data_IF_844321061394
#
_entry.id   IF_844321061394
#
_cell.length_a   1.000
_cell.length_b   1.000
_cell.length_c   1.000
_cell.angle_alpha   90.00
_cell.angle_beta   90.00
_cell.angle_gamma   90.00
#
_symmetry.space_group_name_H-M   'P 1'
#
loop_
_entity.id
_entity.type
_entity.pdbx_description
1 polymer ?
#
# COMPACT_ATOMS: atom_id res chain seq x y z
N UNK A 1 1.01 -58.71 20.84
CA UNK A 1 1.00 -57.25 20.20
C UNK A 1 -0.02 -56.52 20.62
N UNK A 2 0.39 -55.92 21.63
CA UNK A 2 -0.65 -54.72 22.34
C UNK A 2 -0.94 -53.32 21.54
N UNK A 3 -1.53 -53.18 21.02
CA UNK A 3 -2.68 -52.11 20.34
C UNK A 3 -2.00 -50.73 21.50
N UNK A 4 -1.10 -50.04 20.66
CA UNK A 4 -1.31 -48.87 21.84
C UNK A 4 -2.26 -47.60 21.56
N UNK A 5 -3.42 -47.14 22.80
CA UNK A 5 -4.31 -46.54 22.07
C UNK A 5 -4.28 -45.14 20.87
N UNK A 6 -5.08 -45.12 20.12
CA UNK A 6 -4.79 -43.96 19.61
C UNK A 6 -4.84 -43.10 20.04
N UNK A 7 -4.32 -41.29 19.82
CA UNK A 7 -4.55 -40.41 21.07
C UNK A 7 -5.97 -40.10 20.58
N UNK A 8 -6.45 -39.41 22.00
CA UNK A 8 -7.95 -38.71 21.49
C UNK A 8 -7.99 -37.64 20.84
N UNK A 9 -9.14 -36.88 20.78
CA UNK A 9 -9.65 -35.62 19.92
C UNK A 9 -9.13 -34.52 20.70
N UNK A 10 -9.09 -34.51 22.25
CA UNK A 10 -8.07 -33.16 22.30
C UNK A 10 -6.77 -33.48 22.63
N UNK A 11 -6.05 -34.51 22.59
CA UNK A 11 -4.49 -34.37 22.16
C UNK A 11 -4.29 -33.75 21.08
N UNK A 12 -4.90 -34.25 20.17
CA UNK A 12 -4.75 -33.69 18.86
C UNK A 12 -5.55 -32.17 18.76
N UNK A 13 -6.25 -31.34 19.14
CA UNK A 13 -6.09 -30.53 18.84
C UNK A 13 -5.55 -29.42 20.03
N UNK A 14 -4.68 -29.85 20.69
CA UNK A 14 -3.78 -29.64 21.54
C UNK A 14 -2.47 -29.42 20.99
N UNK A 15 -2.17 -30.46 20.06
CA UNK A 15 -0.88 -30.52 19.17
C UNK A 15 -0.87 -29.77 17.66
N UNK A 16 -2.21 -28.73 17.71
CA UNK A 16 -2.00 -27.96 16.67
C UNK A 16 -1.58 -26.48 16.91
N UNK A 17 -0.47 -25.81 15.46
CA UNK A 17 0.23 -25.05 15.41
C UNK A 17 -0.50 -23.54 15.78
N UNK A 18 -2.24 -23.58 14.92
CA UNK A 18 -2.91 -22.64 15.30
C UNK A 18 -4.01 -22.30 16.28
N UNK A 19 -4.23 -21.62 16.48
CA UNK A 19 -4.98 -20.95 17.74
C UNK A 19 -6.35 -21.61 17.25
N UNK A 20 -6.89 -22.19 17.84
CA UNK A 20 -8.24 -22.65 17.89
C UNK A 20 -8.91 -22.12 19.04
N UNK A 21 -10.34 -21.78 19.01
CA UNK A 21 -11.07 -21.25 20.42
C UNK A 21 -12.18 -21.73 19.78
N UNK A 22 -13.56 -22.05 20.95
CA UNK A 22 -14.42 -22.34 20.60
C UNK A 22 -15.42 -21.40 21.40
N UNK A 23 -16.20 -20.58 20.65
CA UNK A 23 -16.93 -19.40 21.87
C UNK A 23 -18.59 -20.05 21.54
N UNK A 24 -19.06 -19.25 22.52
CA UNK A 24 -21.05 -19.24 22.42
C UNK A 24 -21.26 -18.40 21.83
N UNK A 25 -22.49 -18.18 21.74
CA UNK A 25 -23.59 -16.91 21.30
C UNK A 25 -23.50 -15.54 21.68
N UNK A 26 -22.46 -15.27 22.80
CA UNK A 26 -21.94 -14.27 23.48
C UNK A 26 -20.76 -14.23 23.04
N UNK A 27 -20.00 -14.71 22.91
CA UNK A 27 -18.68 -14.34 22.01
C UNK A 27 -17.50 -15.02 23.33
N UNK A 28 -18.31 -16.22 24.31
CA UNK A 28 -17.36 -16.00 25.32
C UNK A 28 -16.79 -17.32 25.22
N UNK A 29 -15.42 -17.37 25.76
CA UNK A 29 -14.75 -18.77 25.50
C UNK A 29 -14.81 -19.95 25.72
N UNK A 30 -15.00 -20.85 25.41
CA UNK A 30 -15.69 -22.14 26.08
C UNK A 30 -14.31 -23.30 26.02
N UNK A 31 -13.53 -22.77 24.89
CA UNK A 31 -12.21 -24.26 24.88
C UNK A 31 -11.01 -23.16 24.24
N UNK A 32 -9.96 -23.36 24.69
CA UNK A 32 -8.84 -22.58 23.85
C UNK A 32 -7.59 -23.62 23.68
N UNK A 33 -7.11 -23.85 22.36
CA UNK A 33 -5.52 -25.30 22.58
C UNK A 33 -5.01 -23.75 23.14
N UNK A 34 -3.61 -24.94 23.76
CA UNK A 34 -2.62 -24.13 24.21
C UNK A 34 -1.57 -23.12 22.88
N UNK A 35 -2.06 -23.26 21.67
CA UNK A 35 -1.25 -21.49 20.57
C UNK A 35 -2.71 -21.33 21.20
N UNK A 36 -3.68 -20.84 21.20
CA UNK A 36 -4.67 -19.94 21.35
C UNK A 36 -4.57 -19.33 22.88
N UNK A 37 -4.19 -19.93 24.16
CA UNK A 37 -3.88 -19.47 25.18
C UNK A 37 -2.28 -18.81 24.90
N UNK A 38 -1.01 -19.01 24.39
CA UNK A 38 0.08 -18.63 23.95
C UNK A 38 -0.08 -17.52 23.17
N UNK A 39 -1.44 -17.25 22.36
CA UNK A 39 -1.73 -16.16 21.00
C UNK A 39 -2.12 -15.35 22.61
N UNK A 40 -3.16 -15.76 22.95
CA UNK A 40 -3.83 -14.49 24.24
C UNK A 40 -3.40 -14.20 25.23
N UNK A 41 -1.93 -14.23 25.49
CA UNK A 41 -1.13 -14.42 26.78
C UNK A 41 -1.67 -14.67 28.34
N UNK A 42 -2.97 -15.79 27.92
CA UNK A 42 -4.10 -16.16 29.34
C UNK A 42 -4.13 -17.43 29.10
N UNK A 43 -3.97 -17.72 30.58
CA UNK A 43 -4.54 -19.26 30.68
C UNK A 43 -5.80 -19.80 30.34
N UNK A 44 -6.12 -20.99 30.15
CA UNK A 44 -6.95 -21.99 29.92
C UNK A 44 -8.45 -21.27 30.99
N UNK A 45 -8.16 -21.25 32.17
CA UNK A 45 -9.57 -20.85 32.66
C UNK A 45 -9.28 -19.57 33.29
N UNK A 46 -8.95 -18.62 32.99
CA UNK A 46 -9.11 -17.34 32.95
C UNK A 46 -10.04 -16.93 31.45
N UNK A 47 -9.81 -17.94 30.54
CA UNK A 47 -10.45 -17.37 29.08
C UNK A 47 -11.69 -17.66 29.03
N UNK A 48 -11.78 -19.31 29.81
CA UNK A 48 -13.12 -19.86 30.32
C UNK A 48 -14.05 -18.93 30.62
N UNK A 49 -15.31 -18.54 30.06
CA UNK A 49 -16.36 -17.61 29.84
C UNK A 49 -16.41 -16.11 30.05
N UNK A 50 -15.18 -16.13 29.73
CA UNK A 50 -14.75 -14.01 28.88
C UNK A 50 -15.00 -13.98 27.43
N UNK A 51 -15.75 -12.90 27.33
CA UNK A 51 -15.86 -12.52 26.10
C UNK A 51 -14.42 -12.14 25.34
N UNK A 52 -14.48 -12.80 24.35
CA UNK A 52 -13.12 -12.59 22.90
C UNK A 52 -13.15 -11.40 22.97
N UNK A 53 -13.92 -10.36 22.79
CA UNK A 53 -13.26 -8.70 22.56
C UNK A 53 -13.27 -8.14 24.14
N UNK A 54 -13.09 -8.84 25.05
CA UNK A 54 -12.58 -8.25 25.97
C UNK A 54 -11.04 -8.36 26.79
N UNK A 55 -10.78 -9.49 26.00
CA UNK A 55 -9.68 -10.16 26.19
C UNK A 55 -8.58 -9.56 25.36
N UNK A 56 -8.77 -8.40 24.47
CA UNK A 56 -8.16 -7.80 23.23
C UNK A 56 -8.34 -6.37 23.63
N UNK A 57 -7.04 -5.87 22.97
CA UNK A 57 -6.93 -4.03 23.37
C UNK A 57 -7.77 -3.54 21.93
N UNK A 58 -7.51 -4.60 20.99
CA UNK A 58 -8.03 -3.91 19.85
C UNK A 58 -8.47 -4.84 18.82
N UNK A 59 -9.70 -5.27 17.93
CA UNK A 59 -10.26 -6.09 16.94
C UNK A 59 -10.25 -5.33 15.78
N UNK A 60 -9.86 -5.97 14.38
CA UNK A 60 -10.35 -5.57 13.78
C UNK A 60 -11.34 -6.25 12.88
N UNK A 61 -12.02 -7.19 13.05
CA UNK A 61 -12.89 -7.77 12.48
C UNK A 61 -14.62 -7.81 13.53
N UNK A 62 -15.31 -7.21 12.51
CA UNK A 62 -16.58 -6.74 13.05
C UNK A 62 -17.45 -7.93 13.55
N UNK A 63 -17.51 -7.53 15.20
CA UNK A 63 -18.23 -8.21 16.24
C UNK A 63 -19.86 -8.97 15.65
N UNK A 64 -20.44 -8.16 14.68
CA UNK A 64 -21.70 -8.55 14.34
C UNK A 64 -21.61 -9.37 12.90
N UNK A 65 -20.35 -9.59 12.52
CA UNK A 65 -19.93 -10.62 10.88
C UNK A 65 -19.96 -12.25 11.72
N UNK A 66 -19.29 -11.85 12.96
CA UNK A 66 -19.44 -13.54 13.56
C UNK A 66 -21.00 -13.79 14.52
N UNK A 67 -21.50 -12.55 14.72
CA UNK A 67 -23.03 -13.00 15.23
C UNK A 67 -23.74 -13.27 13.82
N UNK A 68 -23.63 -12.99 12.96
CA UNK A 68 -24.09 -13.03 11.44
C UNK A 68 -23.54 -14.64 11.35
N UNK A 69 -22.70 -15.30 11.05
CA UNK A 69 -22.09 -16.42 11.18
C UNK A 69 -22.62 -17.41 11.78
N UNK A 70 -23.10 -17.14 13.01
CA UNK A 70 -23.77 -17.74 14.29
C UNK A 70 -24.99 -17.81 13.90
N UNK A 71 -26.03 -16.80 13.50
CA UNK A 71 -27.53 -16.92 12.52
C UNK A 71 -27.47 -17.91 11.61
N UNK A 72 -26.82 -17.48 10.31
CA UNK A 72 -27.17 -18.45 9.12
C UNK A 72 -26.47 -19.69 9.29
N UNK A 73 -25.58 -19.64 9.71
CA UNK A 73 -25.27 -21.11 9.94
C UNK A 73 -23.59 -21.05 8.81
N UNK A 74 -23.60 -19.96 8.19
CA UNK A 74 -22.80 -19.84 7.32
C UNK A 74 -21.45 -19.65 7.81
N UNK A 75 -20.42 -20.38 7.68
CA UNK A 75 -18.83 -19.75 7.70
C UNK A 75 -18.20 -18.91 6.64
N UNK A 76 -17.00 -18.50 7.31
CA UNK A 76 -16.14 -17.07 6.70
C UNK A 76 -14.71 -17.17 6.93
N UNK A 77 -14.23 -16.52 6.26
CA UNK A 77 -12.72 -16.34 6.26
C UNK A 77 -12.23 -14.85 6.10
N UNK A 78 -11.52 -14.31 7.12
CA UNK A 78 -10.94 -13.15 6.86
C UNK A 78 -9.47 -13.40 6.48
N UNK A 79 -8.30 -13.11 5.90
CA UNK A 79 -7.46 -13.13 5.22
C UNK A 79 -6.46 -12.36 6.64
N UNK A 80 -6.95 -11.19 6.85
CA UNK A 80 -6.38 -10.49 7.61
C UNK A 80 -6.87 -9.66 8.31
N UNK A 81 -6.87 -10.31 9.66
CA UNK A 81 -7.18 -9.77 11.02
C UNK A 81 -6.08 -9.18 11.92
N UNK A 82 -6.30 -8.44 12.15
CA UNK A 82 -5.47 -7.21 13.04
C UNK A 82 -5.98 -7.66 14.70
N UNK A 83 -4.98 -8.14 15.39
CA UNK A 83 -5.19 -8.48 16.68
C UNK A 83 -4.38 -7.67 17.81
N UNK A 84 -4.42 -7.29 18.94
CA UNK A 84 -3.69 -6.42 19.81
C UNK A 84 -3.84 -7.03 21.65
N UNK A 85 -3.30 -8.13 21.67
CA UNK A 85 -3.06 -8.70 23.11
C UNK A 85 -1.85 -7.75 23.77
N UNK A 86 -2.01 -7.65 24.89
CA UNK A 86 -0.95 -6.98 25.56
C UNK A 86 0.33 -6.04 25.03
N UNK A 87 -0.52 -5.13 24.36
CA UNK A 87 0.11 -4.11 23.80
C UNK A 87 0.72 -4.02 22.39
N UNK A 88 1.16 -5.29 22.11
CA UNK A 88 1.43 -6.17 20.77
C UNK A 88 0.34 -6.64 20.04
N UNK A 89 0.49 -6.05 18.57
CA UNK A 89 -0.07 -6.69 17.28
C UNK A 89 0.15 -7.99 16.52
N UNK A 90 -0.65 -8.63 16.40
CA UNK A 90 -0.77 -9.96 15.93
C UNK A 90 -1.62 -9.51 14.72
N UNK A 91 -0.88 -10.08 13.31
CA UNK A 91 -1.63 -10.00 12.26
C UNK A 91 -2.17 -11.63 11.29
N UNK A 92 -2.95 -11.88 11.24
CA UNK A 92 -3.14 -13.23 11.12
C UNK A 92 -4.43 -13.74 10.05
N UNK A 93 -4.80 -15.11 10.06
CA UNK A 93 -6.05 -15.08 9.34
C UNK A 93 -7.13 -15.72 10.36
N UNK A 94 -8.00 -15.54 9.79
CA UNK A 94 -9.48 -16.24 10.84
C UNK A 94 -10.19 -17.00 9.76
N UNK A 95 -10.47 -17.98 10.36
CA UNK A 95 -11.68 -18.66 9.97
C UNK A 95 -13.09 -18.76 10.64
N UNK A 96 -13.92 -18.38 10.93
CA UNK A 96 -14.96 -18.90 11.46
C UNK A 96 -16.11 -19.90 10.63
N UNK A 97 -16.52 -21.06 11.98
CA UNK A 97 -17.25 -21.99 11.35
C UNK A 97 -18.44 -21.64 12.23
N UNK A 98 -19.59 -21.94 12.32
CA UNK A 98 -20.56 -22.08 13.17
C UNK A 98 -20.71 -23.63 13.07
N UNK A 99 -21.28 -24.12 14.71
CA UNK A 99 -21.48 -25.47 14.89
C UNK A 99 -22.67 -25.28 15.61
N UNK A 100 -23.34 -26.60 15.72
CA UNK A 100 -24.54 -26.93 16.57
C UNK A 100 -24.80 -26.20 17.73
N UNK A 101 -25.85 -26.05 18.47
CA UNK A 101 -25.86 -25.46 20.26
C UNK A 101 -25.49 -24.43 20.21
N UNK A 102 -25.30 -23.25 19.28
CA UNK A 102 -25.01 -22.01 18.81
C UNK A 102 -23.24 -21.82 19.59
N UNK A 103 -22.36 -22.48 19.08
CA UNK A 103 -21.04 -22.60 19.03
C UNK A 103 -20.98 -21.68 17.93
N UNK A 104 -19.53 -21.36 18.07
CA UNK A 104 -19.00 -21.08 16.79
C UNK A 104 -17.39 -21.60 16.91
N UNK A 105 -16.33 -22.14 16.22
CA UNK A 105 -15.17 -22.58 16.08
C UNK A 105 -14.47 -21.62 15.12
N UNK A 106 -13.19 -20.78 16.02
CA UNK A 106 -12.44 -19.97 15.18
C UNK A 106 -11.21 -20.85 15.06
N UNK A 107 -10.72 -20.35 13.93
CA UNK A 107 -9.12 -20.80 13.70
C UNK A 107 -8.54 -19.69 13.23
N UNK A 108 -7.31 -19.26 14.13
CA UNK A 108 -6.67 -18.24 14.12
C UNK A 108 -5.02 -18.38 13.23
N UNK A 109 -4.46 -18.60 12.14
CA UNK A 109 -3.68 -18.92 11.75
C UNK A 109 -2.17 -17.73 11.91
N UNK A 110 -1.34 -17.39 12.34
CA UNK A 110 -0.52 -16.46 11.83
C UNK A 110 0.11 -16.00 10.56
N UNK A 111 -0.59 -15.00 10.26
CA UNK A 111 -0.16 -14.55 8.57
C UNK A 111 1.73 -14.74 8.41
N UNK A 112 2.25 -15.54 7.70
CA UNK A 112 3.50 -16.05 7.44
C UNK A 112 4.38 -14.94 6.52
N UNK A 113 4.95 -14.06 7.81
CA UNK A 113 5.24 -13.03 7.48
C UNK A 113 6.41 -12.79 6.06
N UNK A 114 7.00 -13.99 6.35
CA UNK A 114 7.78 -14.85 4.94
C UNK A 114 7.25 -14.72 3.28
N UNK A 115 6.12 -15.24 3.38
CA UNK A 115 5.45 -14.92 2.27
C UNK A 115 5.03 -13.88 1.57
N UNK A 116 4.53 -12.67 2.55
CA UNK A 116 4.36 -11.55 2.40
C UNK A 116 5.60 -10.77 1.86
N UNK A 117 6.56 -10.67 2.53
CA UNK A 117 7.76 -10.30 2.41
C UNK A 117 8.29 -10.53 0.93
N UNK A 118 8.28 -11.71 0.59
CA UNK A 118 8.76 -12.23 -0.42
C UNK A 118 7.86 -12.00 -1.32
N UNK A 119 6.47 -11.81 -1.67
CA UNK A 119 5.30 -11.45 -2.76
C UNK A 119 6.07 -9.62 -2.54
N UNK A 120 6.07 -8.95 -1.45
CA UNK A 120 6.25 -7.50 -1.49
C UNK A 120 7.80 -7.30 -2.50
N UNK A 121 8.67 -8.43 -1.97
CA UNK A 121 10.06 -7.86 -2.78
C UNK A 121 9.83 -8.45 -4.55
N UNK A 122 9.24 -9.41 -4.77
CA UNK A 122 8.73 -9.92 -6.09
C UNK A 122 7.91 -8.72 -6.94
N UNK A 123 6.78 -7.81 -6.22
CA UNK A 123 6.68 -7.03 -7.09
C UNK A 123 7.12 -5.87 -6.92
N UNK A 124 8.15 -5.33 -5.89
CA UNK A 124 9.14 -4.50 -6.49
C UNK A 124 9.84 -4.45 -7.16
N UNK A 125 10.13 -5.64 -7.28
CA UNK A 125 11.10 -6.18 -8.32
C UNK A 125 10.96 -6.38 -9.84
N UNK A 126 9.54 -6.65 -10.17
CA UNK A 126 9.10 -6.26 -11.26
C UNK A 126 8.92 -5.10 -11.55
N UNK A 127 8.29 -4.34 -10.78
CA UNK A 127 8.12 -2.94 -10.81
C UNK A 127 9.31 -1.98 -11.17
N UNK A 128 10.71 -2.76 -10.57
CA UNK A 128 11.77 -1.76 -11.15
C UNK A 128 12.27 -2.33 -12.17
N UNK A 129 11.96 -3.82 -12.42
CA UNK A 129 12.10 -4.31 -14.07
C UNK A 129 11.63 -3.81 -15.35
N UNK A 130 10.29 -3.40 -14.83
CA UNK A 130 9.19 -2.62 -15.59
C UNK A 130 10.06 -1.58 -16.09
N UNK A 131 9.93 -0.45 -15.12
CA UNK A 131 10.77 1.25 -14.85
C UNK A 131 12.27 0.94 -15.71
N UNK A 132 12.60 -0.41 -16.09
CA UNK A 132 14.36 -0.22 -16.74
C UNK A 132 13.85 -0.73 -18.18
N UNK A 133 12.84 -1.61 -18.32
CA UNK A 133 12.27 -1.75 -19.81
C UNK A 133 12.05 -0.52 -20.44
N UNK A 134 10.99 0.63 -19.71
CA UNK A 134 10.23 1.42 -20.28
C UNK A 134 11.39 2.65 -20.50
N UNK A 135 12.75 2.50 -19.54
CA UNK A 135 13.84 3.67 -19.75
C UNK A 135 14.59 3.16 -21.26
N UNK A 136 14.87 1.90 -21.66
CA UNK A 136 15.46 1.18 -22.52
C UNK A 136 14.81 1.54 -23.70
N UNK A 137 13.09 1.43 -23.61
CA UNK A 137 12.25 1.70 -24.97
C UNK A 137 12.63 2.59 -25.31
N UNK A 138 12.13 3.58 -24.48
CA UNK A 138 11.88 5.01 -24.30
C UNK A 138 13.67 5.80 -24.78
N UNK A 139 14.68 5.44 -24.83
CA UNK A 139 16.55 5.46 -24.99
C UNK A 139 16.07 5.29 -26.78
N UNK A 140 15.35 3.95 -27.12
CA UNK A 140 15.44 3.48 -28.39
C UNK A 140 14.57 3.85 -29.19
N UNK A 141 13.19 4.83 -28.66
CA UNK A 141 12.02 6.00 -29.70
C UNK A 141 13.17 7.46 -29.90
N UNK A 142 13.66 7.51 -28.53
CA UNK A 142 14.54 9.03 -28.74
C UNK A 142 15.62 8.99 -30.23
N UNK A 143 16.53 7.81 -30.29
CA UNK A 143 17.51 7.80 -31.70
C UNK A 143 16.45 8.08 -33.16
N UNK A 144 15.48 6.93 -33.28
CA UNK A 144 14.98 7.36 -34.71
C UNK A 144 13.86 9.07 -34.68
N UNK A 145 13.65 9.03 -33.68
CA UNK A 145 12.86 10.29 -33.51
C UNK A 145 14.09 11.61 -33.68
N UNK A 146 15.35 11.68 -32.67
CA UNK A 146 16.59 12.40 -33.69
C UNK A 146 17.31 12.48 -35.12
N UNK A 147 17.18 11.11 -35.58
CA UNK A 147 17.44 10.82 -36.83
C UNK A 147 16.30 11.31 -37.63
N UNK A 148 15.06 11.13 -37.57
CA UNK A 148 13.47 11.81 -37.92
C UNK A 148 13.87 13.77 -38.38
N UNK A 149 14.28 14.24 -37.37
CA UNK A 149 14.59 15.71 -36.41
C UNK A 149 15.53 15.94 -37.60
N UNK A 150 17.12 15.35 -37.70
CA UNK A 150 17.77 15.35 -38.37
C UNK A 150 18.03 15.44 -39.75
N UNK A 151 17.15 14.77 -40.60
CA UNK A 151 16.92 14.85 -41.86
C UNK A 151 15.77 15.61 -42.51
N UNK A 152 15.26 15.96 -41.78
CA UNK A 152 14.20 17.06 -41.73
C UNK A 152 14.67 18.49 -41.76
N UNK A 153 15.62 18.55 -40.73
CA UNK A 153 16.80 19.90 -40.89
C UNK A 153 17.77 19.95 -42.59
N UNK A 154 18.08 18.89 -42.85
CA UNK A 154 18.85 18.60 -43.76
C UNK A 154 18.08 18.68 -45.24
N UNK A 155 16.97 18.36 -45.17
CA UNK A 155 15.63 19.06 -46.03
C UNK A 155 15.79 20.22 -46.16
N UNK A 156 15.34 20.98 -45.26
CA UNK A 156 15.10 22.09 -44.98
C UNK A 156 15.73 23.07 -45.60
N UNK A 157 17.54 22.90 -45.34
CA UNK A 157 18.38 23.53 -46.29
C UNK A 157 18.44 22.96 -47.36
N UNK A 158 17.98 21.91 -47.97
CA UNK A 158 18.29 21.78 -49.55
C UNK A 158 16.80 22.10 -50.29
N UNK A 159 15.51 22.34 -49.95
CA UNK A 159 14.89 23.21 -50.77
C UNK A 159 14.82 24.41 -50.93
N UNK A 160 14.36 24.85 -52.32
CA UNK A 160 14.87 25.96 -53.11
C UNK A 160 13.43 26.97 -53.26
N UNK A 161 12.14 26.51 -52.56
CA UNK A 161 11.03 27.11 -52.42
C UNK A 161 10.67 27.23 -50.71
N UNK A 162 10.51 28.53 -50.22
CA UNK A 162 10.07 28.69 -49.15
C UNK A 162 8.98 28.22 -48.74
N UNK A 163 7.77 28.07 -49.53
CA UNK A 163 6.49 27.41 -48.95
C UNK A 163 6.74 25.83 -49.06
N UNK A 164 8.00 25.16 -49.13
CA UNK A 164 8.29 23.38 -49.12
C UNK A 164 9.08 23.73 -47.07
N UNK A 165 9.77 24.43 -46.96
CA UNK A 165 9.93 24.56 -45.82
C UNK A 165 9.23 24.75 -44.82
N UNK A 166 7.98 25.26 -44.68
CA UNK A 166 7.00 24.76 -43.73
C UNK A 166 7.02 23.35 -43.26
N UNK A 167 6.53 22.57 -44.15
CA UNK A 167 6.42 21.49 -44.15
C UNK A 167 7.49 20.92 -43.20
N UNK A 168 8.89 21.24 -43.53
CA UNK A 168 9.62 20.83 -42.97
C UNK A 168 9.88 20.87 -41.51
N UNK A 169 9.32 22.07 -41.02
CA UNK A 169 9.22 22.60 -40.05
C UNK A 169 8.14 22.06 -39.50
N UNK A 170 7.39 21.44 -39.82
CA UNK A 170 5.95 20.72 -38.86
C UNK A 170 6.81 19.46 -38.64
N UNK A 171 7.49 18.40 -39.72
CA UNK A 171 8.17 16.96 -39.17
C UNK A 171 9.04 17.47 -37.89
N UNK A 172 9.75 18.67 -37.86
CA UNK A 172 10.88 18.87 -36.81
C UNK A 172 10.32 18.92 -35.33
N UNK A 173 9.07 19.82 -35.39
CA UNK A 173 7.87 20.67 -34.24
C UNK A 173 6.99 18.94 -33.57
N UNK A 174 6.93 17.55 -34.82
CA UNK A 174 6.34 16.75 -34.43
C UNK A 174 7.17 16.03 -33.58
N UNK A 175 8.39 15.91 -34.42
CA UNK A 175 9.46 14.61 -33.50
C UNK A 175 9.60 15.26 -32.09
N UNK A 176 9.71 16.71 -32.22
CA UNK A 176 10.11 17.34 -30.66
C UNK A 176 9.23 16.93 -29.99
N UNK A 177 7.75 17.20 -30.31
CA UNK A 177 6.33 16.61 -28.98
C UNK A 177 6.74 15.71 -29.13
N UNK A 178 6.81 14.36 -29.64
CA UNK A 178 6.84 13.18 -29.37
C UNK A 178 8.29 12.80 -28.46
N UNK A 179 9.55 13.09 -29.05
CA UNK A 179 10.55 13.33 -27.57
C UNK A 179 10.07 13.74 -26.03
N UNK A 180 9.19 15.24 -26.07
CA UNK A 180 8.70 15.81 -24.87
C UNK A 180 8.04 14.63 -24.11
N UNK A 181 6.72 13.92 -25.27
CA UNK A 181 5.93 12.86 -24.88
C UNK A 181 7.12 11.77 -24.38
N UNK A 182 7.34 11.05 -24.64
CA UNK A 182 9.01 10.40 -23.90
C UNK A 182 9.33 10.45 -22.71
N UNK A 183 9.78 11.69 -22.98
CA UNK A 183 9.84 12.00 -21.43
C UNK A 183 9.67 12.14 -20.14
N UNK A 184 8.23 13.02 -20.88
CA UNK A 184 7.58 12.72 -19.53
C UNK A 184 6.99 11.59 -18.78
N UNK A 185 6.67 10.57 -19.95
CA UNK A 185 6.28 9.14 -19.36
C UNK A 185 7.52 7.95 -18.44
N UNK A 186 8.65 8.75 -18.74
CA UNK A 186 9.75 8.42 -17.75
C UNK A 186 9.96 8.89 -16.41
N UNK A 187 8.94 10.36 -16.32
CA UNK A 187 9.11 10.56 -15.02
C UNK A 187 10.67 11.93 -14.90
N UNK A 188 10.81 12.08 -13.82
CA UNK A 188 12.20 13.04 -13.87
C UNK A 188 13.24 11.72 -13.49
N UNK A 189 14.20 12.66 -14.37
CA UNK A 189 15.31 11.01 -14.29
C UNK A 189 16.14 10.68 -13.14
N UNK A 190 16.00 11.82 -11.85
CA UNK A 190 16.82 11.83 -10.73
C UNK A 190 15.80 11.87 -9.74
N UNK A 191 15.67 11.81 -8.46
CA UNK A 191 15.11 11.79 -7.83
C UNK A 191 15.57 13.18 -7.24
N UNK A 192 14.90 14.18 -7.15
CA UNK A 192 15.67 15.76 -7.12
C UNK A 192 16.64 16.08 -5.91
N UNK A 193 17.47 16.26 -6.09
CA UNK A 193 18.73 16.57 -4.46
C UNK A 193 17.56 16.88 -3.72
N UNK A 194 18.40 16.33 -2.52
CA UNK A 194 17.28 16.65 -1.56
C UNK A 194 18.08 18.12 -0.75
N UNK A 195 17.33 19.16 -0.82
CA UNK A 195 17.90 20.75 -0.44
C UNK A 195 17.52 20.49 0.66
N UNK A 196 17.70 21.26 1.74
CA UNK A 196 17.53 21.86 2.96
C UNK A 196 16.87 23.27 2.83
N UNK A 197 16.12 23.60 2.50
CA UNK A 197 15.57 24.71 2.42
C UNK A 197 14.29 25.30 3.78
N UNK A 198 13.98 26.55 3.86
CA UNK A 198 12.89 26.97 4.84
C UNK A 198 11.96 26.90 4.25
N UNK A 199 11.11 26.53 4.82
CA UNK A 199 9.23 26.39 4.63
C UNK A 199 8.75 27.71 4.24
N UNK A 200 9.02 28.78 4.49
CA UNK A 200 8.39 29.90 4.76
C UNK A 200 9.44 30.85 3.13
N UNK A 201 10.53 30.64 2.89
CA UNK A 201 10.86 30.78 1.55
C UNK A 201 10.21 30.36 0.39
N UNK A 202 9.80 28.87 1.08
CA UNK A 202 8.73 28.54 -0.40
C UNK A 202 7.26 28.93 -0.59
N UNK A 203 6.59 28.95 0.51
CA UNK A 203 5.74 29.66 1.16
C UNK A 203 5.40 31.29 0.28
N UNK A 204 6.71 32.05 0.87
CA UNK A 204 6.84 33.10 0.12
C UNK A 204 7.00 33.46 -1.33
N UNK A 205 7.03 32.65 -1.76
CA UNK A 205 7.57 32.28 -3.65
C UNK A 205 6.04 32.27 -4.18
N UNK A 206 4.90 31.11 -3.64
CA UNK A 206 3.88 30.74 -4.13
C UNK A 206 2.88 31.73 -3.04
N UNK A 207 3.16 32.69 -2.41
CA UNK A 207 2.22 33.86 -2.36
C UNK A 207 2.57 34.77 -3.52
N UNK A 208 4.03 35.13 -3.70
CA UNK A 208 4.26 35.98 -4.74
C UNK A 208 3.28 35.83 -6.01
N UNK A 209 3.41 34.55 -6.39
CA UNK A 209 3.09 33.78 -7.69
C UNK A 209 1.37 33.42 -7.71
N UNK A 210 0.89 33.72 -6.23
CA UNK A 210 -0.73 33.44 -6.55
C UNK A 210 -1.24 35.35 -6.51
N UNK A 211 -0.43 35.92 -5.54
CA UNK A 211 -0.85 37.49 -5.49
C UNK A 211 -0.70 38.06 -7.35
N UNK A 212 -0.34 37.18 -8.19
CA UNK A 212 -0.19 37.87 -9.29
C UNK A 212 -1.22 37.65 -9.69
N UNK A 213 -2.04 36.79 -9.89
CA UNK A 213 -3.17 36.02 -10.19
C UNK A 213 -4.34 35.77 -9.89
N UNK A 214 -4.54 36.43 -8.08
CA UNK A 214 -5.89 36.91 -7.39
C UNK A 214 -6.78 37.68 -8.25
N UNK A 215 -7.76 37.66 -7.75
CA UNK A 215 -9.04 38.41 -7.86
C UNK A 215 -9.11 39.65 -6.70
N UNK A 216 -9.42 40.69 -6.86
CA UNK A 216 -9.30 41.81 -5.92
C UNK A 216 -9.70 41.23 -4.99
N UNK A 217 -10.89 40.70 -5.04
CA UNK A 217 -11.93 40.34 -3.47
C UNK A 217 -11.95 39.29 -2.49
N UNK A 218 -10.20 38.68 -3.04
CA UNK A 218 -10.02 37.61 -2.15
C UNK A 218 -8.55 38.09 -1.03
N UNK A 219 -8.20 37.86 -0.27
CA UNK A 219 -6.85 38.59 0.61
C UNK A 219 -6.34 37.64 0.83
N UNK A 220 -4.77 37.40 0.92
CA UNK A 220 -3.81 36.23 1.05
C UNK A 220 -3.45 37.10 2.70
N UNK A 221 -3.95 36.20 3.59
CA UNK A 221 -3.16 36.24 5.44
C UNK A 221 -2.05 34.66 5.55
N UNK A 222 -1.11 35.65 6.19
CA UNK A 222 0.06 34.57 5.91
C UNK A 222 0.08 34.67 8.04
N UNK A 223 -0.37 33.43 8.09
CA UNK A 223 0.08 33.48 9.42
C UNK A 223 1.29 32.06 9.28
N UNK A 224 2.18 32.17 10.05
CA UNK A 224 3.71 31.41 10.01
C UNK A 224 3.66 31.49 11.57
N UNK A 225 4.23 30.05 11.92
CA UNK A 225 5.07 29.61 13.12
C UNK A 225 7.11 30.26 13.13
N UNK A 226 6.93 30.63 13.76
CA UNK A 226 8.47 31.24 13.93
C UNK A 226 9.61 30.22 13.92
N UNK A 227 8.80 29.39 14.94
CA UNK A 227 9.69 27.78 15.77
C UNK A 227 9.95 27.44 14.22
N UNK A 228 9.93 27.17 13.04
CA UNK A 228 9.70 26.06 12.26
C UNK A 228 10.93 26.46 11.52
N UNK A 229 12.19 26.30 11.41
CA UNK A 229 12.89 27.07 10.88
C UNK A 229 13.94 26.09 9.42
N UNK A 230 13.38 25.05 9.48
CA UNK A 230 14.22 23.84 8.12
C UNK A 230 13.18 22.34 8.23
N UNK A 231 13.46 21.95 7.07
CA UNK A 231 12.33 21.01 6.49
C UNK A 231 13.25 20.28 5.19
N UNK A 232 13.47 18.86 5.24
CA UNK A 232 13.94 18.56 4.24
C UNK A 232 12.88 18.14 3.04
N UNK A 233 13.30 18.27 1.66
CA UNK A 233 12.41 18.23 0.89
C UNK A 233 13.21 18.67 -0.97
N UNK A 234 12.00 17.47 -1.75
CA UNK A 234 12.71 17.32 -3.07
C UNK A 234 12.55 17.99 -3.91
N UNK A 235 13.46 19.32 -5.03
CA UNK A 235 13.78 20.67 -5.19
C UNK A 235 12.64 20.73 -6.38
N UNK A 236 11.98 19.27 -7.11
CA UNK A 236 10.86 19.20 -7.85
C UNK A 236 9.27 19.03 -8.13
N UNK A 237 9.13 18.36 -6.45
CA UNK A 237 7.71 18.41 -6.16
C UNK A 237 6.78 19.91 -5.33
N UNK A 238 7.51 20.64 -5.39
CA UNK A 238 7.41 21.90 -4.76
C UNK A 238 6.02 23.12 -5.59
N UNK A 239 6.66 22.83 -6.85
CA UNK A 239 5.77 23.71 -7.86
C UNK A 239 4.37 22.92 -8.29
N UNK A 240 4.30 21.81 -8.20
CA UNK A 240 3.05 20.72 -8.89
C UNK A 240 2.01 20.59 -7.58
N UNK A 241 2.12 21.35 -6.51
CA UNK A 241 0.28 21.13 -5.60
C UNK A 241 -0.20 22.00 -5.57
N UNK A 242 -0.69 22.85 -6.47
CA UNK A 242 -1.72 23.86 -7.06
C UNK A 242 -2.30 23.16 -8.07
#
# INVERSE_FOLDING_TARGET
>A
MTTEPLPDAGQILNSLINSVLLLDDRLAVHYANPAAQQLLAQSSRKLFGTPLPDLLGYFSLNVDLMRESLNTGQGFTDNEVTLVVDGRAHILSLTAQALPEGYILLELAPMDNQRRLSQEQLQHAQQVAARDLVRGLAHEIKNPLGGLRGAAQLLAKALPDPALTEYTKVIIEQADRLRNLVDRLLGPQRPGQHITQSIHQVAERVCQLVSLEKPENVTLVRDYDPAYRSWRTIRNKLNRCC
#
